data_IF_000689801825
#
_entry.id   IF_000689801825
#
_cell.length_a   1.000
_cell.length_b   1.000
_cell.length_c   1.000
_cell.angle_alpha   90.00
_cell.angle_beta   90.00
_cell.angle_gamma   90.00
#
_symmetry.space_group_name_H-M   'P 1'
#
loop_
_entity.id
_entity.type
_entity.pdbx_description
1 polymer ?
#
# COMPACT_ATOMS: atom_id res chain seq x y z
N UNK A 1 24.46 -11.07 -3.21
CA UNK A 1 23.58 -9.68 -3.69
C UNK A 1 23.50 -9.40 -2.42
N UNK A 2 23.61 -8.25 -1.84
CA UNK A 2 23.65 -7.05 -0.80
C UNK A 2 22.18 -6.71 -1.41
N UNK A 3 20.85 -6.56 -1.36
CA UNK A 3 19.67 -6.06 -1.73
C UNK A 3 19.32 -4.84 -0.87
N UNK A 4 18.69 -4.35 -1.36
CA UNK A 4 18.10 -3.10 -0.65
C UNK A 4 17.06 -3.72 0.36
N UNK A 5 16.54 -3.53 1.56
CA UNK A 5 15.39 -4.34 2.37
C UNK A 5 14.14 -3.21 1.77
N UNK A 6 13.01 -3.87 1.37
CA UNK A 6 11.56 -3.17 1.23
C UNK A 6 10.68 -3.79 2.12
N UNK A 7 9.74 -3.07 2.28
CA UNK A 7 8.73 -3.48 3.02
C UNK A 7 7.33 -3.22 1.97
N UNK A 8 6.37 -4.47 2.16
CA UNK A 8 5.04 -3.62 1.36
C UNK A 8 3.81 -4.04 2.06
N UNK A 9 2.55 -3.15 2.02
CA UNK A 9 1.48 -3.26 2.60
C UNK A 9 0.53 -3.10 1.15
N UNK A 10 -0.30 -4.14 1.12
CA UNK A 10 -1.20 -4.48 0.60
C UNK A 10 -2.37 -4.35 1.28
N UNK A 11 -3.31 -3.49 0.07
CA UNK A 11 -4.96 -3.08 0.18
C UNK A 11 -5.72 -3.80 -0.81
N UNK A 12 -6.09 -5.10 -0.42
CA UNK A 12 -7.10 -6.16 -1.80
C UNK A 12 -8.32 -5.46 -0.61
N UNK A 13 -9.47 -5.25 -2.38
CA UNK A 13 -10.71 -5.27 -1.70
C UNK A 13 -11.46 -5.41 -3.21
N UNK A 14 -12.86 -5.92 -3.06
CA UNK A 14 -14.06 -5.97 -3.88
C UNK A 14 -14.98 -4.90 -4.33
N UNK A 15 -15.14 -4.33 -5.83
CA UNK A 15 -16.54 -3.61 -6.08
C UNK A 15 -17.00 -3.87 -7.14
N UNK A 16 -18.04 -3.84 -7.56
CA UNK A 16 -18.49 -4.19 -9.07
C UNK A 16 -18.07 -5.50 -9.68
N UNK A 17 -18.41 -5.89 -8.54
CA UNK A 17 -18.30 -7.33 -9.30
C UNK A 17 -16.25 -8.05 -9.75
N UNK A 18 -15.24 -6.91 -9.20
CA UNK A 18 -14.03 -6.91 -9.59
C UNK A 18 -13.55 -7.07 -8.28
N UNK A 19 -11.86 -7.64 -8.25
CA UNK A 19 -10.68 -7.11 -7.29
C UNK A 19 -9.86 -6.60 -7.87
N UNK A 20 -9.79 -5.63 -6.25
CA UNK A 20 -8.58 -4.76 -6.77
C UNK A 20 -7.83 -4.33 -6.01
N UNK A 21 -6.67 -4.25 -6.22
CA UNK A 21 -5.24 -3.96 -5.09
C UNK A 21 -4.36 -2.93 -5.07
N UNK A 22 -4.46 -2.46 -4.27
CA UNK A 22 -3.50 -1.17 -3.96
C UNK A 22 -2.22 -1.68 -3.19
N UNK A 23 -1.11 -1.47 -3.64
CA UNK A 23 0.72 -1.86 -2.54
C UNK A 23 1.20 -0.83 -2.51
N UNK A 24 1.56 -0.25 -1.44
CA UNK A 24 2.82 0.63 -0.72
C UNK A 24 3.95 -0.33 -0.37
N UNK A 25 5.37 0.15 -1.52
CA UNK A 25 6.30 -0.58 -1.18
C UNK A 25 7.25 0.85 -0.73
N UNK A 26 8.25 0.43 0.18
CA UNK A 26 8.90 1.46 1.18
C UNK A 26 10.29 0.72 1.29
N UNK A 27 11.07 1.07 1.62
CA UNK A 27 12.46 1.23 2.48
C UNK A 27 12.06 1.01 3.74
N UNK A 28 13.09 0.30 4.45
CA UNK A 28 12.66 0.31 6.64
C UNK A 28 13.01 2.19 6.79
N UNK A 29 14.15 2.48 6.00
CA UNK A 29 14.14 4.07 6.63
C UNK A 29 12.88 4.83 6.51
N UNK A 30 11.54 4.87 5.73
CA UNK A 30 11.01 5.61 5.12
C UNK A 30 9.47 4.83 6.01
N UNK A 31 9.60 3.91 6.48
CA UNK A 31 8.58 3.54 7.52
C UNK A 31 7.64 4.31 7.89
N UNK A 32 7.45 5.07 9.10
CA UNK A 32 6.63 6.07 9.32
C UNK A 32 5.66 6.66 8.33
N UNK A 33 6.58 7.55 7.28
CA UNK A 33 5.75 8.51 6.31
C UNK A 33 5.39 6.92 5.26
N UNK A 34 5.86 6.11 5.26
CA UNK A 34 5.12 5.29 3.95
C UNK A 34 3.53 4.74 5.30
N UNK A 35 3.44 4.52 6.63
CA UNK A 35 2.22 3.96 6.86
C UNK A 35 1.25 4.59 7.18
N UNK A 36 1.82 6.37 7.13
CA UNK A 36 0.98 7.59 7.29
C UNK A 36 0.15 7.64 4.92
N UNK A 37 1.02 7.25 4.32
CA UNK A 37 0.54 7.47 3.33
C UNK A 37 -0.34 6.16 3.34
N UNK A 38 -0.10 4.95 3.45
CA UNK A 38 -0.64 3.60 3.17
C UNK A 38 -2.30 4.30 4.09
N UNK A 39 -2.54 4.62 5.29
CA UNK A 39 -3.46 4.90 5.92
C UNK A 39 -4.42 6.20 5.10
N UNK A 40 -3.79 6.67 4.58
CA UNK A 40 -4.50 7.90 3.40
C UNK A 40 -5.33 7.27 2.64
N UNK A 41 -3.92 6.69 1.66
CA UNK A 41 -5.11 5.59 0.53
C UNK A 41 -6.19 4.95 1.15
N UNK A 42 -5.87 4.07 1.94
CA UNK A 42 -6.86 2.94 2.63
C UNK A 42 -7.92 3.60 3.23
N UNK A 43 -8.50 5.14 3.40
CA UNK A 43 -9.40 6.05 3.64
C UNK A 43 -10.19 6.72 2.31
N UNK A 44 -9.25 6.76 1.64
CA UNK A 44 -9.63 7.83 0.38
C UNK A 44 -9.96 7.12 -0.87
N UNK A 45 -9.54 5.71 -0.58
CA UNK A 45 -9.42 5.18 -1.88
C UNK A 45 -11.22 4.54 -2.03
N UNK A 46 -11.87 5.05 -3.85
CA UNK A 46 -12.87 4.77 -3.75
C UNK A 46 -12.93 4.35 -5.49
N UNK A 47 -14.32 3.13 -5.82
CA UNK A 47 -13.94 2.69 -7.20
C UNK A 47 -15.34 3.62 -7.31
N UNK A 48 -15.24 4.39 -8.80
CA UNK A 48 -15.81 4.93 -9.50
C UNK A 48 -17.14 4.45 -10.37
#
# INVERSE_FOLDING_TARGET
LKGVPWHARLLGFNADGKSYQVNTWYQPQTETQALKTYEKVKNSFTVL
#
